data_IF_754883936570
#
_entry.id   IF_754883936570
#
_cell.length_a   1.000
_cell.length_b   1.000
_cell.length_c   1.000
_cell.angle_alpha   90.00
_cell.angle_beta   90.00
_cell.angle_gamma   90.00
#
_symmetry.space_group_name_H-M   'P 1'
#
loop_
_entity.id
_entity.type
_entity.pdbx_description
1 polymer ?
#
# COMPACT_ATOMS: atom_id res chain seq x y z
N UNK A 1 19.23 2.77 1.87
CA UNK A 1 19.37 1.67 2.40
C UNK A 1 18.00 0.36 2.25
N UNK A 2 18.15 -0.53 1.73
CA UNK A 2 17.31 -1.63 1.35
C UNK A 2 16.35 -1.42 2.31
N UNK A 3 14.92 -1.05 2.16
CA UNK A 3 14.82 -0.69 3.50
C UNK A 3 13.06 -1.71 3.83
N UNK A 4 12.73 -2.54 3.35
CA UNK A 4 11.95 -3.26 3.34
C UNK A 4 11.18 -4.14 1.94
N UNK A 5 10.72 -5.50 1.79
CA UNK A 5 10.02 -6.02 0.69
C UNK A 5 8.67 -6.23 1.12
N UNK A 6 7.85 -5.14 0.50
CA UNK A 6 6.65 -5.52 0.70
C UNK A 6 5.81 -6.44 -0.39
N UNK A 7 5.30 -7.43 -0.18
CA UNK A 7 4.45 -8.19 -0.91
C UNK A 7 2.65 -7.96 -0.87
N UNK A 8 2.08 -8.26 -1.77
CA UNK A 8 0.50 -7.87 -2.36
C UNK A 8 0.18 -9.52 -2.85
N UNK A 9 -1.12 -9.29 -2.42
CA UNK A 9 -1.75 -10.55 -2.83
C UNK A 9 -0.87 -11.85 -2.09
N UNK A 10 -0.22 -11.80 -1.62
CA UNK A 10 0.65 -13.00 -1.43
C UNK A 10 -0.52 -14.18 -0.53
N UNK A 11 -0.68 -15.08 -0.59
CA UNK A 11 -1.02 -16.28 -0.16
C UNK A 11 -0.70 -16.61 0.96
N UNK A 12 -1.55 -17.22 2.32
CA UNK A 12 -1.02 -17.37 3.67
C UNK A 12 0.09 -18.70 3.33
N UNK A 13 -0.51 -19.88 2.72
CA UNK A 13 -0.08 -21.03 2.27
C UNK A 13 1.06 -20.57 2.33
N UNK A 14 1.53 -19.82 0.86
CA UNK A 14 2.80 -20.08 0.16
C UNK A 14 3.94 -18.34 1.06
N UNK A 15 3.40 -17.66 1.97
CA UNK A 15 3.89 -17.14 2.74
C UNK A 15 4.89 -17.94 4.18
N UNK A 16 3.85 -18.70 4.83
CA UNK A 16 4.58 -19.50 5.35
C UNK A 16 5.12 -20.50 5.29
N UNK A 17 4.72 -21.64 3.89
CA UNK A 17 6.13 -22.59 3.41
C UNK A 17 6.81 -22.26 3.06
N UNK A 18 7.31 -20.72 2.21
CA UNK A 18 8.25 -20.61 0.97
C UNK A 18 8.57 -19.20 2.06
N UNK A 19 7.82 -18.05 1.50
CA UNK A 19 8.57 -16.33 1.74
C UNK A 19 9.40 -16.23 2.98
N UNK A 20 8.57 -16.70 4.15
CA UNK A 20 9.08 -16.82 5.62
C UNK A 20 10.49 -17.46 5.76
N UNK A 21 10.59 -18.39 6.01
CA UNK A 21 11.98 -19.59 6.09
C UNK A 21 12.58 -19.51 4.94
N UNK A 22 12.56 -18.57 3.87
CA UNK A 22 13.32 -18.83 2.43
C UNK A 22 14.03 -17.35 2.73
N UNK A 23 13.59 -16.56 3.14
CA UNK A 23 14.22 -15.28 3.14
C UNK A 23 14.55 -14.72 4.37
N UNK A 24 14.42 -15.58 5.61
CA UNK A 24 15.30 -15.82 6.77
C UNK A 24 16.17 -16.24 6.80
N UNK A 25 16.01 -17.79 6.30
CA UNK A 25 17.80 -18.72 6.09
C UNK A 25 18.48 -18.07 5.30
N UNK A 26 17.78 -17.70 4.20
CA UNK A 26 19.23 -16.91 2.97
C UNK A 26 19.41 -15.54 2.96
N UNK A 27 18.92 -14.95 3.51
CA UNK A 27 18.85 -13.75 3.65
C UNK A 27 18.28 -12.65 4.93
N UNK A 28 18.50 -13.57 5.96
CA UNK A 28 18.74 -12.42 7.25
C UNK A 28 17.13 -12.00 7.40
N UNK A 29 16.05 -11.85 6.14
CA UNK A 29 14.65 -11.39 6.73
C UNK A 29 14.10 -11.69 7.78
N UNK A 30 13.58 -11.05 8.85
CA UNK A 30 12.01 -11.22 9.38
C UNK A 30 11.30 -10.39 8.67
N UNK A 31 9.79 -11.16 8.98
CA UNK A 31 8.55 -10.59 8.40
C UNK A 31 7.69 -11.04 9.42
N UNK A 32 6.08 -10.07 8.98
CA UNK A 32 4.90 -9.88 9.54
C UNK A 32 4.11 -10.09 8.09
N UNK A 33 2.86 -11.24 8.64
CA UNK A 33 1.98 -11.00 7.39
C UNK A 33 0.30 -11.17 7.83
N UNK A 34 -0.46 -10.43 7.39
CA UNK A 34 -1.95 -10.84 7.88
C UNK A 34 -2.83 -10.61 6.35
N UNK A 35 -3.63 -11.78 6.37
CA UNK A 35 -4.59 -12.03 5.43
C UNK A 35 -6.00 -10.91 5.43
N UNK A 36 -6.77 -11.22 4.28
CA UNK A 36 -7.77 -10.48 3.89
C UNK A 36 -8.74 -10.91 5.47
N UNK A 37 -9.46 -10.16 5.24
CA UNK A 37 -10.49 -9.65 6.36
C UNK A 37 -11.53 -11.09 5.96
N UNK A 38 -11.72 -11.79 4.97
CA UNK A 38 -12.49 -12.97 5.00
C UNK A 38 -11.76 -14.88 5.80
N UNK A 39 -10.40 -14.36 5.58
CA UNK A 39 -9.79 -15.05 6.34
C UNK A 39 -10.29 -15.47 7.76
N UNK A 40 -10.81 -14.66 8.22
CA UNK A 40 -11.50 -14.83 9.85
C UNK A 40 -12.70 -15.59 9.81
N UNK A 41 -13.55 -15.90 8.43
CA UNK A 41 -14.89 -16.51 8.65
C UNK A 41 -15.11 -17.80 7.14
N UNK A 42 -13.46 -17.95 6.49
CA UNK A 42 -14.27 -18.95 5.60
C UNK A 42 -13.27 -20.39 5.83
N UNK A 43 -13.82 -21.73 5.66
CA UNK A 43 -12.91 -22.46 6.56
C UNK A 43 -11.89 -22.89 5.73
N UNK A 44 -11.24 -22.29 4.26
CA UNK A 44 -9.81 -22.67 3.80
C UNK A 44 -9.93 -21.38 3.61
N UNK A 45 -9.13 -20.84 5.06
CA UNK A 45 -8.00 -19.54 5.95
C UNK A 45 -6.86 -19.81 4.46
N UNK A 46 -6.19 -20.68 4.79
CA UNK A 46 -4.80 -20.66 4.35
C UNK A 46 -4.84 -20.36 2.73
N UNK A 47 -5.84 -20.34 1.79
CA UNK A 47 -5.71 -19.77 0.48
C UNK A 47 -5.83 -18.50 0.27
N UNK A 48 -6.35 -17.80 1.53
CA UNK A 48 -6.29 -16.71 1.75
C UNK A 48 -5.06 -15.39 1.18
N UNK A 49 -5.32 -14.72 0.34
CA UNK A 49 -4.34 -13.37 -0.13
C UNK A 49 -4.08 -12.18 1.04
N UNK A 50 -3.00 -12.05 1.42
CA UNK A 50 -2.89 -10.72 2.29
C UNK A 50 -1.55 -9.97 1.57
N UNK A 51 -1.09 -8.73 2.79
CA UNK A 51 -0.12 -8.12 2.73
C UNK A 51 1.03 -8.80 3.51
N UNK A 52 2.20 -8.81 3.22
CA UNK A 52 3.31 -8.97 4.09
C UNK A 52 4.22 -7.92 4.34
N UNK A 53 4.72 -7.66 5.14
CA UNK A 53 6.28 -6.90 5.62
C UNK A 53 7.60 -7.59 5.61
N UNK A 54 8.48 -7.42 5.29
CA UNK A 54 9.46 -8.00 5.29
C UNK A 54 11.04 -6.79 5.57
N UNK A 55 11.90 -7.48 6.91
CA UNK A 55 12.98 -6.25 7.12
C UNK A 55 13.82 -7.33 7.49
N UNK A 56 15.10 -6.73 7.02
CA UNK A 56 17.02 -7.26 7.34
C UNK A 56 17.08 -7.04 8.71
N UNK A 57 16.84 -8.04 9.59
CA UNK A 57 16.95 -8.49 10.77
C UNK A 57 18.58 -7.65 11.45
N UNK A 58 19.35 -7.93 10.53
CA UNK A 58 20.79 -7.39 11.07
C UNK A 58 20.56 -5.64 11.21
N UNK A 59 19.56 -5.05 10.34
CA UNK A 59 19.31 -3.35 10.14
C UNK A 59 17.75 -2.93 10.94
N UNK A 60 17.04 -3.27 11.16
CA UNK A 60 16.10 -3.38 11.80
C UNK A 60 15.07 -4.26 13.02
N UNK A 61 14.96 -3.69 14.19
CA UNK A 61 14.18 -4.44 14.83
C UNK A 61 12.56 -3.86 14.69
N UNK A 62 11.63 -4.79 15.08
CA UNK A 62 10.48 -4.52 15.20
C UNK A 62 10.13 -4.28 16.58
N UNK A 63 9.09 -3.02 16.60
CA UNK A 63 8.68 -2.31 17.90
C UNK A 63 7.34 -2.84 17.54
N UNK A 64 6.66 -2.50 16.93
CA UNK A 64 5.29 -2.78 16.84
C UNK A 64 4.73 -3.25 15.29
N UNK A 65 3.48 -3.98 15.26
CA UNK A 65 2.59 -4.01 14.50
C UNK A 65 0.96 -3.45 14.42
N UNK A 66 0.90 -3.50 13.12
CA UNK A 66 -0.97 -2.79 13.25
C UNK A 66 -1.62 -3.05 12.28
N UNK A 67 -2.96 -3.64 11.74
CA UNK A 67 -3.65 -3.97 10.41
C UNK A 67 -4.79 -3.03 10.83
N UNK A 68 -5.16 -2.29 9.74
CA UNK A 68 -5.78 -1.35 9.36
C UNK A 68 -7.04 -2.16 8.51
N UNK A 69 -8.19 -2.53 8.85
CA UNK A 69 -9.20 -3.68 8.86
C UNK A 69 -10.44 -2.10 8.26
N UNK A 70 -10.09 -1.98 6.51
CA UNK A 70 -11.05 -1.14 6.20
C UNK A 70 -12.42 -1.09 6.04
N UNK A 71 -13.27 -2.50 6.29
CA UNK A 71 -14.42 -2.68 6.82
C UNK A 71 -14.76 -2.29 7.95
N UNK A 72 -14.16 -3.38 8.92
CA UNK A 72 -13.97 -2.51 10.65
C UNK A 72 -14.46 -1.17 10.47
N UNK A 73 -13.57 -0.28 10.09
CA UNK A 73 -13.41 1.21 10.48
C UNK A 73 -14.47 1.58 9.80
N UNK A 74 -15.10 1.32 8.38
CA UNK A 74 -16.66 2.15 7.73
C UNK A 74 -17.30 1.38 8.44
N UNK A 75 -17.68 0.33 9.09
CA UNK A 75 -18.67 0.02 10.08
C UNK A 75 -18.79 0.81 11.51
N UNK A 76 -18.03 0.69 11.79
CA UNK A 76 -17.69 1.35 13.39
C UNK A 76 -17.89 3.40 13.44
N UNK A 77 -17.04 3.46 11.94
CA UNK A 77 -17.58 4.94 12.05
C UNK A 77 -18.78 5.65 11.45
N UNK A 78 -19.28 6.65 12.37
CA UNK A 78 -20.70 7.33 12.31
C UNK A 78 -20.82 8.02 10.90
N UNK A 79 -19.87 8.49 10.49
CA UNK A 79 -20.15 9.22 8.56
C UNK A 79 -19.89 8.71 7.73
N UNK A 80 -19.71 7.16 8.00
CA UNK A 80 -20.02 6.22 6.74
C UNK A 80 -21.69 5.12 7.56
N UNK A 81 -21.04 4.60 8.15
CA UNK A 81 -21.99 3.36 8.83
C UNK A 81 -23.75 3.95 8.78
N UNK A 82 -24.19 5.18 8.47
CA UNK A 82 -25.59 5.62 8.53
C UNK A 82 -26.25 5.38 7.17
N UNK A 83 -24.87 5.64 6.25
CA UNK A 83 -25.74 5.62 5.25
C UNK A 83 -25.62 4.20 4.26
N UNK A 84 -26.92 3.71 4.42
CA UNK A 84 -27.09 2.52 4.18
C UNK A 84 -27.09 2.10 2.28
N UNK A 85 -26.91 2.72 1.64
CA UNK A 85 -26.90 3.09 0.31
C UNK A 85 -25.45 2.76 0.30
N UNK A 86 -24.32 3.61 0.70
CA UNK A 86 -22.44 3.17 1.06
C UNK A 86 -22.30 2.05 1.39
N UNK A 87 -23.06 1.38 2.56
CA UNK A 87 -22.91 0.46 3.02
C UNK A 87 -23.56 -0.33 2.36
N UNK A 88 -24.11 -0.90 1.35
CA UNK A 88 -24.85 -1.87 0.75
C UNK A 88 -23.56 -2.03 -0.67
N UNK A 89 -23.27 -0.72 -1.12
CA UNK A 89 -21.88 -0.92 -2.22
C UNK A 89 -21.01 -1.31 -1.82
N UNK A 90 -20.36 -0.56 -0.38
CA UNK A 90 -19.05 -1.32 0.30
C UNK A 90 -19.02 -2.89 0.66
N UNK A 91 -20.47 -3.11 1.07
CA UNK A 91 -20.42 -4.51 1.14
C UNK A 91 -19.72 -5.50 1.85
N UNK A 92 -18.94 -6.19 1.54
CA UNK A 92 -18.13 -7.22 2.11
C UNK A 92 -16.46 -6.88 1.82
N UNK A 93 -16.25 -5.72 0.74
CA UNK A 93 -14.60 -5.89 0.25
C UNK A 93 -13.83 -5.51 1.93
N UNK A 94 -13.02 -6.75 1.87
CA UNK A 94 -12.12 -6.88 2.74
C UNK A 94 -11.19 -6.48 2.66
N UNK A 95 -10.58 -5.55 1.90
CA UNK A 95 -9.30 -4.95 1.71
C UNK A 95 -8.66 -4.59 3.29
N UNK A 96 -7.12 -5.26 3.28
CA UNK A 96 -6.53 -4.29 4.69
C UNK A 96 -5.35 -3.57 4.30
N UNK A 97 -4.68 -2.94 5.01
CA UNK A 97 -3.44 -1.89 5.12
C UNK A 97 -2.76 -2.78 6.51
N UNK A 98 -0.91 -3.31 6.53
CA UNK A 98 -0.75 -3.90 7.27
C UNK A 98 0.40 -2.72 7.70
N UNK A 99 0.87 -2.61 8.69
CA UNK A 99 2.13 -1.17 9.26
C UNK A 99 2.62 -1.83 10.51
N UNK A 100 4.36 -1.90 9.74
CA UNK A 100 5.14 -2.20 10.79
C UNK A 100 5.83 -1.15 11.47
N UNK A 101 5.88 -0.96 12.59
CA UNK A 101 6.79 0.45 13.27
C UNK A 101 8.45 -0.54 13.30
N UNK A 102 9.13 0.14 12.37
CA UNK A 102 10.64 -0.70 12.61
C UNK A 102 11.20 0.47 13.37
N UNK A 103 12.47 0.01 13.96
CA UNK A 103 13.12 0.92 14.53
C UNK A 103 15.00 0.65 13.89
N UNK A 104 15.95 1.55 13.64
CA UNK A 104 16.97 0.87 12.72
C UNK A 104 18.01 0.77 13.82
N UNK A 105 19.23 0.86 13.64
CA UNK A 105 20.29 0.27 14.79
C UNK A 105 20.94 2.06 14.96
N UNK A 106 20.55 3.54 14.54
CA UNK A 106 21.00 4.76 14.87
C UNK A 106 19.73 5.41 16.04
N UNK A 107 18.77 4.05 16.17
CA UNK A 107 17.01 4.40 17.02
C UNK A 107 16.72 5.54 15.97
N UNK A 108 16.23 5.60 14.83
CA UNK A 108 15.36 6.38 13.90
C UNK A 108 13.81 5.52 13.88
N UNK A 109 13.13 5.66 13.98
CA UNK A 109 11.72 4.98 13.60
C UNK A 109 11.34 5.35 12.59
N UNK A 110 10.72 4.37 12.13
CA UNK A 110 10.00 3.67 10.80
C UNK A 110 8.82 3.45 10.73
N UNK A 111 7.69 4.21 10.39
CA UNK A 111 6.49 3.39 9.83
C UNK A 111 6.31 2.95 8.42
N UNK A 112 6.38 1.54 8.18
CA UNK A 112 6.34 1.14 7.32
C UNK A 112 4.68 0.73 7.18
N UNK A 113 4.29 1.21 5.90
CA UNK A 113 2.44 1.07 5.56
C UNK A 113 2.95 -0.12 4.33
N UNK A 114 1.82 -1.30 4.42
CA UNK A 114 1.63 -2.24 2.68
C UNK A 114 0.40 -1.64 2.92
N UNK A 115 -0.22 -1.43 1.91
CA UNK A 115 -1.89 -1.17 1.82
C UNK A 115 -1.88 -1.78 0.37
N UNK A 116 -3.42 -2.28 0.54
CA UNK A 116 -4.20 -3.01 -0.96
C UNK A 116 -4.97 -2.60 -1.25
N UNK A 117 -5.58 -1.70 -2.05
CA UNK A 117 -7.01 -0.82 -2.02
C UNK A 117 -7.84 -1.98 -2.95
N UNK A 118 -9.06 -1.54 -3.05
CA UNK A 118 -9.98 -2.12 -3.88
C UNK A 118 -9.88 -2.10 -5.47
N UNK A 119 -9.72 -3.42 -6.12
CA UNK A 119 -9.58 -2.76 -7.58
C UNK A 119 -10.22 -2.54 -8.57
N UNK A 120 -12.05 -2.88 -8.24
CA UNK A 120 -12.62 -2.27 -9.81
C UNK A 120 -12.82 -1.03 -9.88
N UNK A 121 -12.26 -0.42 -11.12
CA UNK A 121 -12.31 0.74 -11.80
C UNK A 121 -13.58 1.65 -11.40
N UNK A 122 -14.61 0.48 -11.03
CA UNK A 122 -16.12 1.80 -11.08
C UNK A 122 -16.35 1.85 -9.88
N UNK A 123 -15.62 1.60 -9.08
CA UNK A 123 -15.71 2.12 -7.02
C UNK A 123 -14.06 2.71 -6.50
N UNK A 124 -14.62 3.82 -7.49
CA UNK A 124 -13.53 5.06 -7.30
C UNK A 124 -14.22 5.77 -5.44
N UNK A 125 -15.40 5.98 -5.90
CA UNK A 125 -15.58 6.51 -4.23
C UNK A 125 -14.85 5.25 -2.92
N UNK A 126 -15.15 3.73 -3.46
CA UNK A 126 -14.63 3.01 -2.25
C UNK A 126 -13.21 3.40 -2.13
N UNK A 127 -12.28 3.08 -3.41
CA UNK A 127 -10.44 3.09 -3.40
C UNK A 127 -10.35 4.69 -2.79
N UNK A 128 -11.20 5.78 -2.73
CA UNK A 128 -11.06 6.98 -1.84
C UNK A 128 -11.40 7.33 -0.61
N UNK A 129 -12.21 6.35 -0.41
CA UNK A 129 -12.79 6.15 1.38
C UNK A 129 -11.66 5.46 2.07
N UNK A 130 -11.04 3.97 1.57
CA UNK A 130 -9.85 3.68 1.62
C UNK A 130 -8.90 3.99 2.22
N UNK A 131 -8.15 5.26 0.99
CA UNK A 131 -7.32 5.59 1.23
C UNK A 131 -7.27 7.04 2.41
N UNK A 132 -8.50 7.65 2.10
CA UNK A 132 -8.10 7.85 2.97
C UNK A 132 -8.77 7.99 4.58
N UNK A 133 -9.22 6.66 4.88
CA UNK A 133 -9.07 6.28 6.17
C UNK A 133 -7.45 5.58 6.64
N UNK A 134 -6.87 4.94 5.54
CA UNK A 134 -5.37 4.68 5.50
C UNK A 134 -4.47 6.04 6.43
N UNK A 135 -4.93 6.80 5.56
CA UNK A 135 -3.96 8.46 5.87
C UNK A 135 -4.37 8.86 7.21
N UNK A 136 -5.77 8.92 7.66
CA UNK A 136 -5.71 9.42 8.72
C UNK A 136 -5.67 8.21 10.38
N UNK A 137 -5.36 7.07 9.84
CA UNK A 137 -5.07 5.84 10.58
C UNK A 137 -3.38 6.16 11.01
N UNK A 138 -2.58 6.44 9.49
CA UNK A 138 -1.64 6.87 10.01
C UNK A 138 -0.85 8.12 10.69
N UNK A 139 -1.83 8.88 10.65
CA UNK A 139 -1.95 10.13 11.13
C UNK A 139 -1.89 9.60 12.49
N UNK A 140 -2.71 8.72 13.38
CA UNK A 140 -2.84 8.51 15.09
C UNK A 140 -1.79 7.68 15.19
N UNK A 141 -1.26 7.14 14.15
CA UNK A 141 0.03 6.16 14.30
C UNK A 141 1.16 6.71 14.89
N UNK A 142 1.26 7.82 13.61
CA UNK A 142 2.55 8.43 13.93
C UNK A 142 2.27 9.95 15.18
N UNK A 143 1.24 10.08 15.51
CA UNK A 143 1.60 11.15 16.85
C UNK A 143 1.39 9.98 17.88
N UNK A 144 2.05 8.60 18.09
CA UNK A 144 2.12 7.56 18.76
C UNK A 144 3.92 7.79 18.69
N UNK A 145 3.91 7.64 17.57
CA UNK A 145 5.23 7.32 17.13
C UNK A 145 6.25 9.00 16.90
N UNK A 146 6.14 9.70 17.46
CA UNK A 146 6.83 10.86 17.12
C UNK A 146 8.12 10.64 16.19
N UNK A 147 8.16 11.65 15.39
CA UNK A 147 9.99 12.14 14.77
C UNK A 147 9.48 10.97 13.87
N UNK A 148 8.90 10.07 13.40
CA UNK A 148 9.51 9.35 12.34
C UNK A 148 9.05 9.40 11.31
N UNK A 149 9.98 8.06 10.45
CA UNK A 149 9.95 8.52 8.81
C UNK A 149 8.60 7.66 8.58
N UNK A 150 7.79 8.07 7.36
CA UNK A 150 6.79 7.17 7.13
C UNK A 150 7.10 6.68 5.43
N UNK A 151 7.12 5.24 4.95
CA UNK A 151 6.83 4.76 3.89
C UNK A 151 5.32 4.05 3.71
N UNK A 152 4.79 4.61 2.86
CA UNK A 152 3.30 3.91 2.38
C UNK A 152 3.83 3.55 1.11
N UNK A 153 3.25 2.17 0.75
CA UNK A 153 3.72 1.64 -0.45
C UNK A 153 2.62 0.59 -0.43
N UNK A 154 1.74 -0.14 -1.47
CA UNK A 154 1.12 -0.32 -2.21
C UNK A 154 0.72 -0.41 -3.52
N UNK A 155 -0.47 -1.52 -3.26
CA UNK A 155 -1.26 -1.49 -4.82
C UNK A 155 -2.72 -0.93 -4.39
N UNK A 156 -2.05 0.45 -5.12
CA UNK A 156 -3.81 1.49 -5.06
C UNK A 156 -4.76 1.31 -6.23
N UNK A 157 -4.19 0.24 -7.09
CA UNK A 157 -5.70 0.08 -8.09
C UNK A 157 -5.96 1.40 -8.53
N UNK A 158 -5.22 2.75 -8.65
CA UNK A 158 -5.50 3.95 -8.66
C UNK A 158 -4.22 4.78 -9.77
N UNK A 159 -4.42 5.21 -10.67
CA UNK A 159 -3.56 6.03 -11.38
C UNK A 159 -3.31 7.35 -11.19
N UNK A 160 -2.30 8.16 -11.79
CA UNK A 160 -1.52 8.95 -11.15
C UNK A 160 -2.74 10.25 -10.97
N UNK A 161 -3.34 10.51 -12.20
CA UNK A 161 -4.89 11.34 -12.51
C UNK A 161 -5.96 11.24 -11.24
N UNK A 162 -5.86 10.20 -10.65
CA UNK A 162 -7.04 9.71 -9.66
C UNK A 162 -7.34 10.83 -8.60
N UNK A 163 -8.48 10.81 -7.73
CA UNK A 163 -8.55 11.33 -6.54
C UNK A 163 -7.85 10.51 -5.39
N UNK A 164 -7.58 9.48 -5.46
CA UNK A 164 -6.42 8.57 -4.29
C UNK A 164 -5.37 9.16 -4.62
N UNK A 165 -4.97 9.33 -6.06
CA UNK A 165 -3.26 9.68 -5.54
C UNK A 165 -2.99 11.20 -5.57
N UNK A 166 -4.02 12.03 -5.82
CA UNK A 166 -4.15 13.33 -5.55
C UNK A 166 -4.43 13.65 -3.91
N UNK A 167 -5.44 13.01 -3.08
CA UNK A 167 -5.74 12.78 -1.70
C UNK A 167 -4.01 12.26 -1.26
N UNK A 168 -3.26 11.64 -1.63
CA UNK A 168 -2.11 10.84 -0.59
C UNK A 168 -1.05 12.23 -1.08
N UNK A 169 -0.67 12.51 -2.15
CA UNK A 169 -0.09 13.79 -2.27
C UNK A 169 0.09 14.96 -2.46
N UNK A 170 -1.19 15.79 -2.44
CA UNK A 170 -1.46 16.89 -2.57
C UNK A 170 -2.33 17.44 -0.93
N UNK A 171 -3.42 16.60 -0.67
CA UNK A 171 -4.31 16.42 0.62
C UNK A 171 -5.64 16.79 -0.24
N UNK A 172 -5.65 16.67 -1.44
CA UNK A 172 -7.20 16.89 -2.31
C UNK A 172 -7.30 16.33 -3.37
N UNK A 173 -8.84 15.86 -3.51
CA UNK A 173 -9.41 15.09 -4.26
C UNK A 173 -10.94 15.61 -4.80
N UNK A 174 -11.09 15.36 -5.77
CA UNK A 174 -12.57 15.52 -6.42
C UNK A 174 -13.80 14.92 -6.04
N UNK A 175 -14.52 16.12 -5.50
CA UNK A 175 -15.53 15.87 -4.57
C UNK A 175 -16.81 14.62 -5.58
N UNK A 176 -16.82 15.17 -6.99
CA UNK A 176 -17.58 13.86 -8.17
C UNK A 176 -17.24 12.94 -7.62
N UNK A 177 -16.27 12.36 -7.20
CA UNK A 177 -16.15 10.82 -7.31
C UNK A 177 -16.48 10.49 -6.06
N UNK A 178 -16.80 10.93 -4.98
CA UNK A 178 -17.60 10.42 -3.73
C UNK A 178 -19.26 10.74 -3.99
N UNK A 179 -19.37 11.74 -5.28
CA UNK A 179 -21.34 11.56 -5.40
C UNK A 179 -21.50 11.41 -6.32
N UNK A 180 -20.16 10.99 -7.79
CA UNK A 180 -21.18 10.14 -8.98
C UNK A 180 -21.80 8.66 -8.84
N UNK A 181 -21.85 8.32 -7.46
CA UNK A 181 -22.51 7.22 -7.42
C UNK A 181 -23.60 7.07 -6.66
N UNK A 182 -23.70 8.88 -6.47
CA UNK A 182 -25.74 9.08 -5.89
C UNK A 182 -25.86 9.20 -4.28
N UNK A 183 -24.50 9.40 -3.51
CA UNK A 183 -24.77 9.82 -2.14
C UNK A 183 -23.74 10.98 -1.74
N UNK A 184 -24.75 11.79 -1.34
CA UNK A 184 -23.57 13.14 -0.05
C UNK A 184 -23.02 12.13 1.16
N UNK A 185 -21.85 11.89 1.22
CA UNK A 185 -21.08 11.41 2.44
C UNK A 185 -20.72 12.53 3.89
N UNK A 186 -20.88 14.13 3.20
CA UNK A 186 -20.28 14.84 3.83
C UNK A 186 -18.80 14.62 4.32
N UNK A 187 -18.36 13.95 3.21
CA UNK A 187 -16.78 13.67 4.48
C UNK A 187 -15.77 14.81 3.74
N UNK A 188 -14.96 15.44 4.50
CA UNK A 188 -13.73 16.24 4.31
C UNK A 188 -12.33 15.05 5.12
N UNK A 189 -12.07 14.73 4.52
CA UNK A 189 -10.52 14.00 5.04
C UNK A 189 -9.99 14.80 5.66
N UNK A 190 -9.41 15.11 6.71
CA UNK A 190 -8.58 16.03 7.43
C UNK A 190 -7.32 15.25 7.10
N UNK A 191 -6.48 15.27 6.40
CA UNK A 191 -4.68 14.89 6.07
C UNK A 191 -4.05 16.11 6.66
N UNK A 192 -2.96 15.90 7.52
CA UNK A 192 -1.76 16.29 7.63
C UNK A 192 -0.63 16.18 7.48
N UNK A 193 -0.83 14.72 6.53
CA UNK A 193 0.31 14.28 5.88
C UNK A 193 0.35 14.42 4.79
N UNK A 194 1.31 14.97 4.04
CA UNK A 194 1.75 15.07 2.40
C UNK A 194 3.14 13.63 2.24
N UNK A 195 2.48 13.05 1.04
CA UNK A 195 3.55 12.23 0.80
C UNK A 195 4.26 12.62 -0.46
N UNK A 196 5.30 12.55 -1.17
CA UNK A 196 6.09 12.57 -1.73
C UNK A 196 6.19 11.27 -2.66
N UNK A 197 5.99 10.94 -4.02
CA UNK A 197 6.10 9.92 -4.93
C UNK A 197 7.71 9.26 -5.22
N UNK A 198 8.08 8.19 -5.03
CA UNK A 198 9.55 7.96 -5.03
C UNK A 198 9.50 8.02 -6.82
N UNK A 199 8.75 7.56 -7.31
CA UNK A 199 9.08 7.65 -9.00
C UNK A 199 8.08 9.18 -9.65
N UNK A 200 7.48 9.93 -8.92
CA UNK A 200 6.48 11.06 -9.45
C UNK A 200 7.73 12.02 -10.04
N UNK A 201 8.48 12.14 -10.92
CA UNK A 201 9.39 12.58 -11.44
C UNK A 201 10.36 11.91 -12.48
N UNK A 202 9.65 10.58 -12.69
CA UNK A 202 10.07 9.97 -13.74
C UNK A 202 9.24 9.23 -14.56
N UNK A 203 9.44 8.77 -15.74
CA UNK A 203 8.45 8.41 -16.72
C UNK A 203 8.20 6.60 -16.07
N UNK A 204 7.47 6.36 -16.05
CA UNK A 204 7.17 4.93 -15.68
C UNK A 204 5.94 5.03 -16.93
N UNK A 205 6.07 4.09 -17.40
CA UNK A 205 4.70 3.29 -18.15
C UNK A 205 4.10 2.71 -17.72
N UNK A 206 4.39 1.82 -17.35
CA UNK A 206 3.31 0.70 -16.25
C UNK A 206 3.78 0.28 -15.08
N UNK A 207 3.03 -0.45 -13.92
CA UNK A 207 3.46 -0.94 -12.59
C UNK A 207 2.99 -2.22 -12.95
N UNK A 208 1.48 -1.95 -13.64
CA UNK A 208 0.98 -3.51 -13.81
C UNK A 208 0.41 -3.43 -15.35
N UNK A 209 0.87 -4.50 -16.27
CA UNK A 209 0.52 -4.65 -17.43
C UNK A 209 -0.25 -5.94 -17.80
N UNK A 210 -1.56 -5.80 -18.06
CA UNK A 210 -2.01 -7.23 -18.76
C UNK A 210 -2.82 -6.98 -20.29
N UNK A 211 -3.33 -7.63 -20.97
CA UNK A 211 -4.15 -7.14 -22.47
C UNK A 211 -5.03 -6.24 -22.15
N UNK A 212 -5.82 -6.38 -21.00
CA UNK A 212 -6.81 -5.45 -20.42
C UNK A 212 -6.78 -4.37 -20.27
N UNK A 213 -5.19 -4.11 -19.41
CA UNK A 213 -4.70 -2.59 -18.78
C UNK A 213 -3.01 -2.79 -18.62
N UNK A 214 -2.96 -1.25 -18.75
CA UNK A 214 -1.69 -0.84 -18.78
C UNK A 214 -1.61 0.67 -18.26
N UNK A 215 -0.68 0.80 -16.74
CA UNK A 215 -0.39 1.53 -16.16
C UNK A 215 -0.05 1.74 -14.82
N UNK A 216 0.24 2.99 -14.36
CA UNK A 216 1.27 3.16 -13.03
C UNK A 216 -0.26 3.05 -11.98
N UNK A 217 -0.44 1.75 -10.95
CA UNK A 217 -1.12 1.86 -10.21
C UNK A 217 -0.15 1.25 -8.68
N UNK A 218 0.56 1.40 -8.87
CA UNK A 218 1.58 0.48 -7.52
C UNK A 218 2.46 1.60 -7.30
N UNK A 219 2.86 2.29 -5.87
CA UNK A 219 3.73 3.28 -5.93
C UNK A 219 4.56 3.13 -3.96
N UNK A 220 5.69 3.63 -3.90
CA UNK A 220 6.23 3.73 -2.97
C UNK A 220 6.52 5.43 -2.88
N UNK A 221 5.24 5.61 -1.71
CA UNK A 221 4.84 7.13 -1.21
C UNK A 221 5.82 7.30 0.10
N UNK A 222 6.64 8.48 0.06
CA UNK A 222 7.34 9.07 1.59
C UNK A 222 7.13 9.96 2.45
N UNK A 223 7.56 10.24 3.11
CA UNK A 223 7.23 11.68 4.15
C UNK A 223 8.24 12.52 4.12
N UNK A 224 8.46 13.90 3.91
CA UNK A 224 9.68 14.59 3.46
C UNK A 224 11.37 14.67 4.40
N UNK A 225 10.94 13.55 5.52
CA UNK A 225 12.38 13.31 6.61
C UNK A 225 12.54 12.14 5.54
N UNK A 226 13.08 11.78 4.06
CA UNK A 226 13.50 10.99 3.81
C UNK A 226 13.84 11.41 2.22
N UNK A 227 15.51 10.97 1.85
CA UNK A 227 15.48 11.53 0.83
C UNK A 227 16.10 10.21 0.14
N UNK A 228 15.57 10.64 -1.50
CA UNK A 228 15.76 8.93 -2.70
C UNK A 228 17.31 9.41 -2.74
N UNK A 229 17.67 8.41 -3.09
CA UNK A 229 18.94 8.32 -3.55
C UNK A 229 19.35 7.62 -5.11
N UNK A 230 18.44 6.52 -4.74
CA UNK A 230 18.70 5.21 -6.23
C UNK A 230 17.35 5.08 -6.40
N UNK A 231 17.00 5.02 -7.66
CA UNK A 231 15.33 4.89 -7.90
C UNK A 231 15.56 3.14 -8.77
N UNK A 232 14.92 2.09 -8.74
CA UNK A 232 15.01 0.79 -9.90
C UNK A 232 14.91 1.74 -10.87
N UNK A 233 15.46 1.16 -12.00
CA UNK A 233 14.80 1.78 -13.34
C UNK A 233 13.70 0.74 -14.20
N UNK A 234 12.54 1.68 -14.75
CA UNK A 234 11.18 1.27 -15.42
C UNK A 234 11.76 -0.18 -15.89
N UNK A 235 10.79 -0.80 -16.49
CA UNK A 235 10.70 -1.73 -17.49
C UNK A 235 11.43 -1.10 -18.97
N UNK A 236 12.26 -1.22 -19.91
CA UNK A 236 12.64 -0.29 -20.98
C UNK A 236 11.53 -0.57 -21.37
N UNK A 237 10.74 0.62 -22.39
CA UNK A 237 9.84 0.53 -23.63
C UNK A 237 9.97 -0.53 -24.83
N UNK A 238 11.05 -0.74 -25.66
CA UNK A 238 11.22 -1.56 -26.73
C UNK A 238 10.58 -3.42 -26.05
N UNK A 239 11.16 -3.49 -24.53
CA UNK A 239 10.63 -4.72 -24.51
C UNK A 239 8.88 -4.72 -24.24
N UNK A 240 8.61 -4.34 -23.47
CA UNK A 240 6.82 -3.74 -23.38
C UNK A 240 6.35 -3.95 -24.32
N UNK A 241 6.81 -2.88 -25.63
CA UNK A 241 6.61 -3.47 -27.07
C UNK A 241 6.05 -4.47 -28.11
N UNK A 242 7.32 -5.61 -27.43
CA UNK A 242 7.26 -6.64 -27.73
C UNK A 242 6.26 -7.80 -27.36
N UNK A 243 6.04 -7.55 -26.31
CA UNK A 243 5.02 -8.70 -25.59
C UNK A 243 3.48 -7.87 -25.49
N UNK A 244 2.76 -8.43 -25.10
CA UNK A 244 0.56 -8.16 -25.02
C UNK A 244 0.47 -7.95 -23.64
N UNK A 245 1.38 -8.53 -22.44
CA UNK A 245 0.94 -8.35 -20.86
C UNK A 245 1.48 -9.23 -20.52
N UNK A 246 1.28 -9.24 -19.20
CA UNK A 246 2.46 -9.84 -18.26
C UNK A 246 1.16 -11.03 -17.28
N UNK A 247 2.02 -11.75 -16.36
CA UNK A 247 2.99 -12.87 -16.24
C UNK A 247 3.88 -13.29 -17.95
N UNK A 248 4.77 -13.21 -17.85
CA UNK A 248 4.91 -14.01 -19.01
C UNK A 248 6.71 -14.90 -18.54
N UNK A 249 7.25 -15.47 -19.62
CA UNK A 249 8.44 -16.50 -19.26
C UNK A 249 9.40 -15.61 -18.70
N UNK A 250 9.56 -14.13 -18.64
CA UNK A 250 10.44 -13.25 -18.16
C UNK A 250 10.26 -13.14 -16.80
N UNK A 251 9.04 -12.46 -16.64
CA UNK A 251 8.54 -12.31 -15.28
C UNK A 251 6.99 -12.37 -14.91
N UNK A 252 6.84 -13.18 -13.62
CA UNK A 252 6.48 -13.86 -12.62
C UNK A 252 5.52 -13.61 -12.11
N UNK A 253 4.66 -12.54 -12.49
CA UNK A 253 4.11 -11.70 -11.89
C UNK A 253 3.12 -10.62 -13.21
N UNK A 254 2.24 -9.68 -13.18
CA UNK A 254 1.02 -8.84 -13.96
C UNK A 254 1.67 -8.04 -13.28
N UNK A 255 2.27 -7.47 -11.78
CA UNK A 255 2.70 -6.55 -12.11
C UNK A 255 4.45 -6.48 -11.69
N UNK A 256 4.83 -5.18 -11.81
CA UNK A 256 6.45 -5.20 -11.86
C UNK A 256 6.71 -4.80 -10.24
N UNK A 257 8.42 -5.40 -9.98
CA UNK A 257 8.95 -4.89 -8.72
C UNK A 257 9.45 -3.48 -8.85
N UNK A 258 8.99 -3.10 -7.80
CA UNK A 258 9.66 -1.03 -7.70
C UNK A 258 10.50 -1.29 -6.57
N UNK A 259 11.12 -0.80 -6.54
CA UNK A 259 12.39 -0.09 -5.30
C UNK A 259 13.03 1.34 -5.42
N UNK A 260 13.58 1.70 -4.42
CA UNK A 260 14.38 2.58 -3.90
C UNK A 260 15.02 2.58 -2.76
N UNK A 261 16.31 3.39 -2.88
CA UNK A 261 17.42 3.65 -1.90
C UNK A 261 16.73 5.03 -1.38
N UNK A 262 16.79 4.55 -0.46
CA UNK A 262 16.73 6.02 0.96
C UNK A 262 17.93 6.23 1.67
N UNK A 263 18.19 7.60 2.28
CA UNK A 263 18.87 8.11 3.10
C UNK A 263 17.59 9.31 4.20
N UNK A 264 18.15 8.56 5.89
CA UNK A 264 17.73 9.67 6.42
C UNK A 264 18.26 10.86 6.64
N UNK A 265 17.77 11.85 7.05
CA UNK A 265 18.61 12.89 7.04
C UNK A 265 19.48 13.25 8.35
N UNK A 266 20.89 12.73 8.37
CA UNK A 266 21.45 13.35 9.33
C UNK A 266 21.03 14.74 10.13
N UNK A 267 20.47 14.37 11.43
CA UNK A 267 20.18 15.39 12.88
C UNK A 267 22.02 16.10 12.55
N UNK A 268 21.74 17.06 11.98
CA UNK A 268 23.20 18.17 12.37
C UNK A 268 23.28 18.33 13.96
#
# INVERSE_FOLDING_TARGET
MWMSCVFKKLKFIVYQEFYKDQLDLRCDYSSIFCPKGRAKTIPDNKSVDGCAIFWKNTKFNIVNNFVIDFLGRVSQDTRFNKNQDFMNRYGRKDNIALVAILENRTGDTFIVVNAHLYWDPEFKDIKLIQAAILLEEIEKIRKIYKNSHVLLIGDFNSLMDSSVYSMITQGTYDKGDLFDCGYDLNYEPKLGLKFNDLYGNEEVDFTNFTPLFKGVIDYIFYSDKLTPTSLLSPIEPEYAERVVGLPNVHFPSDHIFISGKFTTEKNK
#
